data_IF_468816168193
#
_entry.id   IF_468816168193
#
_cell.length_a   1.000
_cell.length_b   1.000
_cell.length_c   1.000
_cell.angle_alpha   90.00
_cell.angle_beta   90.00
_cell.angle_gamma   90.00
#
_symmetry.space_group_name_H-M   'P 1'
#
loop_
_entity.id
_entity.type
_entity.pdbx_description
1 polymer ?
#
# COMPACT_ATOMS: atom_id res chain seq x y z
N UNK A 1 -15.46 -52.09 11.73
CA UNK A 1 -14.41 -51.43 10.34
C UNK A 1 -15.79 -50.76 9.36
N UNK A 2 -15.96 -49.43 9.83
CA UNK A 2 -17.68 -48.53 9.54
C UNK A 2 -16.16 -47.20 8.45
N UNK A 3 -15.98 -47.49 7.68
CA UNK A 3 -15.68 -46.46 6.30
C UNK A 3 -16.83 -45.80 5.42
N UNK A 4 -17.59 -44.66 5.94
CA UNK A 4 -18.29 -43.78 5.42
C UNK A 4 -17.19 -42.52 4.55
N UNK A 5 -17.40 -42.83 3.52
CA UNK A 5 -16.37 -41.58 2.66
C UNK A 5 -17.14 -40.16 2.65
N UNK A 6 -16.67 -39.81 3.66
CA UNK A 6 -16.78 -37.79 3.51
C UNK A 6 -16.76 -37.48 1.99
N UNK A 7 -18.15 -36.92 1.51
CA UNK A 7 -17.85 -35.77 0.68
C UNK A 7 -17.48 -34.57 0.50
N UNK A 8 -15.78 -34.29 1.11
CA UNK A 8 -15.56 -33.06 0.96
C UNK A 8 -15.87 -32.19 -0.22
N UNK A 9 -17.01 -31.23 -0.07
CA UNK A 9 -16.97 -30.55 -1.22
C UNK A 9 -16.75 -29.32 -0.75
N UNK A 10 -15.93 -28.77 -1.71
CA UNK A 10 -15.62 -27.14 -2.14
C UNK A 10 -14.41 -26.88 -1.97
N UNK A 11 -13.43 -27.19 -2.96
CA UNK A 11 -12.07 -27.07 -3.74
C UNK A 11 -12.49 -26.02 -4.86
N UNK A 12 -13.92 -25.28 -4.81
CA UNK A 12 -14.10 -24.40 -5.99
C UNK A 12 -14.33 -22.63 -6.37
N UNK A 13 -14.07 -22.54 -5.19
CA UNK A 13 -14.43 -20.77 -5.07
C UNK A 13 -13.38 -19.84 -4.93
N UNK A 14 -12.59 -20.26 -5.98
CA UNK A 14 -11.24 -19.22 -6.12
C UNK A 14 -11.56 -18.94 -7.85
N UNK A 15 -11.95 -19.77 -8.52
CA UNK A 15 -12.44 -19.61 -10.05
C UNK A 15 -12.87 -19.11 -10.85
N UNK A 16 -14.27 -18.49 -10.60
CA UNK A 16 -15.35 -18.12 -10.99
C UNK A 16 -14.93 -16.73 -11.32
N UNK A 17 -14.34 -16.15 -10.58
CA UNK A 17 -14.48 -14.34 -10.28
C UNK A 17 -13.43 -13.87 -11.58
N UNK A 18 -12.39 -14.93 -11.34
CA UNK A 18 -11.40 -14.16 -12.42
C UNK A 18 -11.31 -14.37 -13.64
N UNK A 19 -12.30 -15.24 -14.44
CA UNK A 19 -12.82 -15.69 -15.73
C UNK A 19 -14.12 -14.35 -16.07
N UNK A 20 -14.62 -13.84 -15.26
CA UNK A 20 -15.30 -12.72 -15.82
C UNK A 20 -14.77 -11.35 -16.46
N UNK A 21 -13.64 -11.17 -16.05
CA UNK A 21 -12.34 -10.00 -16.16
C UNK A 21 -12.32 -10.14 -17.54
N UNK A 22 -12.15 -11.12 -17.92
CA UNK A 22 -10.93 -11.86 -19.41
C UNK A 22 -11.86 -11.60 -20.53
N UNK A 23 -13.21 -11.52 -20.60
CA UNK A 23 -14.05 -11.94 -21.61
C UNK A 23 -14.98 -10.97 -22.49
N UNK A 24 -15.00 -9.84 -21.98
CA UNK A 24 -15.44 -8.83 -22.51
C UNK A 24 -14.92 -7.36 -23.48
N UNK A 25 -14.60 -7.55 -24.44
CA UNK A 25 -13.80 -6.25 -24.79
C UNK A 25 -13.04 -6.33 -26.77
N UNK A 26 -14.52 -7.17 -27.26
CA UNK A 26 -13.26 -7.09 -28.82
C UNK A 26 -14.14 -5.71 -29.61
N UNK A 27 -13.36 -4.55 -29.25
CA UNK A 27 -14.15 -3.25 -30.54
C UNK A 27 -13.03 -2.14 -30.57
N UNK A 28 -12.24 -1.91 -30.43
CA UNK A 28 -11.50 -0.71 -30.82
C UNK A 28 -10.12 -0.57 -31.05
N UNK A 29 -9.55 -0.11 -32.24
CA UNK A 29 -8.39 0.15 -32.94
C UNK A 29 -7.99 1.66 -31.69
N UNK A 30 -7.21 1.77 -30.61
CA UNK A 30 -7.13 2.37 -29.85
C UNK A 30 -5.63 3.58 -30.91
N UNK A 31 -5.55 4.21 -31.45
CA UNK A 31 -4.69 4.89 -31.84
C UNK A 31 -3.57 5.29 -30.96
N UNK A 32 -2.30 4.62 -31.00
CA UNK A 32 -1.23 4.85 -30.16
C UNK A 32 -1.17 6.30 -30.13
N UNK A 33 -1.52 6.83 -29.77
CA UNK A 33 -1.18 8.79 -29.64
C UNK A 33 -1.65 9.63 -28.47
N UNK A 34 -1.76 8.91 -27.36
CA UNK A 34 -1.61 9.16 -26.12
C UNK A 34 -1.22 8.19 -24.69
N UNK A 35 -0.27 7.42 -25.40
CA UNK A 35 0.32 6.57 -24.46
C UNK A 35 1.28 7.21 -23.57
N UNK A 36 1.40 8.45 -23.58
CA UNK A 36 2.60 9.68 -23.36
C UNK A 36 2.38 9.66 -21.72
N UNK A 37 1.16 9.92 -21.27
CA UNK A 37 0.96 10.71 -19.98
C UNK A 37 0.63 9.75 -18.69
N UNK A 38 0.29 8.63 -19.27
CA UNK A 38 0.21 7.39 -17.87
C UNK A 38 0.94 7.17 -17.21
N UNK A 39 2.51 7.42 -17.91
CA UNK A 39 3.87 6.86 -17.38
C UNK A 39 4.16 7.74 -16.63
N UNK A 40 4.35 9.15 -16.75
CA UNK A 40 4.57 10.66 -15.72
C UNK A 40 4.06 10.81 -14.81
N UNK A 41 3.06 9.36 -14.23
CA UNK A 41 3.00 9.47 -12.88
C UNK A 41 4.76 9.06 -11.90
N UNK A 42 5.15 10.37 -11.61
CA UNK A 42 6.41 10.61 -11.20
C UNK A 42 5.76 10.16 -9.19
N UNK A 43 5.96 8.98 -8.83
CA UNK A 43 6.03 8.85 -7.43
C UNK A 43 6.72 9.52 -6.77
N UNK A 44 6.24 10.62 -6.25
CA UNK A 44 7.14 11.69 -5.29
C UNK A 44 7.93 10.17 -4.18
N UNK A 45 9.04 10.89 -4.06
CA UNK A 45 9.87 9.77 -3.34
C UNK A 45 9.92 10.26 -1.54
N UNK A 46 9.19 9.43 -0.87
CA UNK A 46 8.88 9.43 0.53
C UNK A 46 9.63 10.13 1.60
N UNK A 47 10.01 10.90 1.55
CA UNK A 47 11.07 11.97 2.64
C UNK A 47 11.10 10.90 3.88
N UNK A 48 12.53 11.07 4.76
CA UNK A 48 12.63 10.07 6.07
C UNK A 48 11.68 11.03 7.15
N UNK A 49 11.59 12.00 6.54
CA UNK A 49 10.37 12.92 7.34
C UNK A 49 9.03 11.91 7.61
N UNK A 50 8.46 11.94 6.22
CA UNK A 50 7.28 11.38 5.85
C UNK A 50 6.74 9.78 6.50
N UNK A 51 8.18 8.84 6.28
CA UNK A 51 8.21 7.77 6.95
C UNK A 51 8.01 7.61 8.59
N UNK A 52 9.04 8.45 8.99
CA UNK A 52 8.86 9.09 10.44
C UNK A 52 7.13 9.30 11.20
N UNK A 53 6.92 9.87 10.45
CA UNK A 53 5.42 10.35 10.98
C UNK A 53 4.25 9.37 10.21
N UNK A 54 4.56 8.74 9.74
CA UNK A 54 3.91 7.28 9.28
C UNK A 54 3.95 5.95 10.33
N UNK A 55 5.37 5.79 11.23
CA UNK A 55 5.59 5.05 12.13
C UNK A 55 4.91 5.72 13.49
N UNK A 56 4.82 7.02 13.41
CA UNK A 56 4.39 7.84 14.90
C UNK A 56 2.95 7.83 15.23
N UNK A 57 2.30 7.58 13.26
CA UNK A 57 0.67 7.64 13.82
C UNK A 57 0.47 5.80 14.06
N UNK A 58 0.95 4.74 13.35
CA UNK A 58 0.91 3.37 14.27
C UNK A 58 1.53 3.22 15.29
N UNK A 59 1.70 4.30 15.99
CA UNK A 59 2.01 3.62 17.42
C UNK A 59 1.68 4.12 18.45
N UNK A 60 1.12 3.13 19.22
CA UNK A 60 0.21 3.34 20.36
C UNK A 60 1.11 4.26 21.64
N UNK A 61 0.77 5.71 21.18
CA UNK A 61 1.17 6.84 21.77
C UNK A 61 0.21 7.83 22.70
N UNK A 62 0.77 7.76 23.81
CA UNK A 62 -0.70 9.10 24.26
C UNK A 62 -0.58 10.25 23.30
N UNK A 63 -1.68 11.16 23.50
CA UNK A 63 -1.64 12.19 22.64
C UNK A 63 -0.68 13.29 22.91
N UNK A 64 -0.15 13.67 23.89
CA UNK A 64 0.87 14.22 24.45
C UNK A 64 2.41 14.18 24.01
N UNK A 65 2.66 12.29 23.79
CA UNK A 65 3.74 11.63 23.53
C UNK A 65 3.91 11.62 21.81
N UNK A 66 2.72 11.71 21.33
CA UNK A 66 2.68 11.76 20.36
C UNK A 66 3.04 13.38 18.98
N UNK A 67 2.72 14.66 19.95
CA UNK A 67 3.22 15.86 19.80
C UNK A 67 4.33 16.05 20.07
N UNK A 68 5.10 15.60 21.26
CA UNK A 68 6.46 15.38 21.15
C UNK A 68 7.46 14.79 20.47
N UNK A 69 7.12 13.31 19.82
CA UNK A 69 7.61 12.86 18.82
C UNK A 69 7.37 13.95 17.41
N UNK A 70 6.28 14.48 16.98
CA UNK A 70 6.13 15.31 15.68
C UNK A 70 7.32 16.31 16.08
N UNK A 71 7.40 16.56 16.87
CA UNK A 71 8.80 18.19 17.33
C UNK A 71 10.32 17.36 17.27
N UNK A 72 10.13 16.31 17.76
CA UNK A 72 11.41 15.14 17.93
C UNK A 72 11.51 15.45 16.18
N UNK A 73 10.40 14.69 15.25
CA UNK A 73 11.02 14.96 13.88
C UNK A 73 11.41 16.00 12.76
N UNK A 74 10.02 17.02 13.12
CA UNK A 74 10.66 18.04 12.63
C UNK A 74 11.77 18.91 12.67
N UNK A 75 12.59 18.36 13.92
CA UNK A 75 14.36 19.23 14.57
C UNK A 75 15.34 17.77 14.12
N UNK A 76 15.26 16.96 13.40
CA UNK A 76 15.54 16.01 12.46
C UNK A 76 16.47 16.88 11.05
N UNK A 77 17.78 15.96 10.71
CA UNK A 77 18.24 16.39 9.65
C UNK A 77 17.65 15.39 8.45
N UNK A 78 18.44 15.48 7.31
CA UNK A 78 18.23 14.57 6.42
C UNK A 78 18.66 12.85 6.34
N UNK A 79 19.99 13.13 7.30
CA UNK A 79 20.76 11.87 7.76
C UNK A 79 19.88 11.42 8.87
N UNK A 80 19.06 11.97 9.82
CA UNK A 80 18.17 11.23 10.63
C UNK A 80 18.50 11.88 12.59
N UNK A 81 19.86 12.84 12.33
CA UNK A 81 20.52 13.66 13.84
C UNK A 81 19.52 14.51 13.60
N UNK A 82 19.65 15.16 15.19
CA UNK A 82 19.00 16.53 15.79
C UNK A 82 20.18 18.15 15.18
N UNK A 83 19.16 18.77 15.14
CA UNK A 83 20.12 20.04 14.45
C UNK A 83 20.49 20.62 15.89
N UNK A 84 19.77 20.33 16.55
CA UNK A 84 19.80 21.07 17.79
C UNK A 84 19.77 19.86 19.40
N UNK A 85 20.95 20.51 20.60
CA UNK A 85 20.71 19.54 22.15
C UNK A 85 19.68 19.40 22.33
N UNK A 86 19.09 18.17 22.86
CA UNK A 86 17.84 18.11 23.78
C UNK A 86 18.35 18.66 25.72
#
# INVERSE_FOLDING_TARGET
PREEPAPAERDDDWSQDELQWTGSGSGGSFDDDESGDAAERVAESETLADHLLWQLHLSPLSPRDRQIGALLIDALDEDGYLREPL
#
